data_IF_245839904863
#
_entry.id   IF_245839904863
#
_cell.length_a   1.000
_cell.length_b   1.000
_cell.length_c   1.000
_cell.angle_alpha   90.00
_cell.angle_beta   90.00
_cell.angle_gamma   90.00
#
_symmetry.space_group_name_H-M   'P 1'
#
loop_
_entity.id
_entity.type
_entity.pdbx_description
1 polymer ?
#
# COMPACT_ATOMS: atom_id res chain seq x y z
N UNK A 1 21.31 3.37 7.96
CA UNK A 1 20.95 1.94 7.86
C UNK A 1 19.85 1.78 7.86
N UNK A 2 19.05 1.91 9.36
CA UNK A 2 17.85 1.88 9.55
C UNK A 2 16.88 2.51 8.84
N UNK A 3 17.00 4.03 8.09
CA UNK A 3 16.24 4.46 7.06
C UNK A 3 16.50 3.56 5.57
N UNK A 4 17.22 3.54 5.27
CA UNK A 4 17.30 2.71 4.11
C UNK A 4 16.41 1.27 4.10
N UNK A 5 16.95 0.46 5.25
CA UNK A 5 15.91 -0.64 5.70
C UNK A 5 14.63 -0.63 5.48
N UNK A 6 14.23 0.20 6.14
CA UNK A 6 12.57 1.02 6.36
C UNK A 6 11.95 1.31 4.38
N UNK A 7 12.84 2.07 4.42
CA UNK A 7 12.48 2.32 2.73
C UNK A 7 12.68 1.38 1.83
N UNK A 8 13.28 0.20 2.00
CA UNK A 8 13.57 -0.88 1.22
C UNK A 8 12.31 -1.87 1.55
N UNK A 9 11.90 -1.90 2.86
CA UNK A 9 10.77 -2.80 3.32
C UNK A 9 9.10 -2.05 2.89
N UNK A 10 9.49 -0.21 2.93
CA UNK A 10 8.34 -0.22 2.25
C UNK A 10 7.92 -0.32 0.93
N UNK A 11 9.56 -0.15 0.32
CA UNK A 11 8.99 -0.28 -1.49
C UNK A 11 8.59 -1.69 -1.69
N UNK A 12 8.78 -2.77 -1.19
CA UNK A 12 8.54 -4.07 -0.90
C UNK A 12 7.13 -4.10 -0.60
N UNK A 13 6.51 -3.15 0.58
CA UNK A 13 4.97 -3.26 0.75
C UNK A 13 4.05 -2.86 -0.29
N UNK A 14 4.59 -1.69 -0.57
CA UNK A 14 4.04 -1.31 -1.53
C UNK A 14 3.81 -2.16 -3.10
N UNK A 15 4.91 -2.62 -3.50
CA UNK A 15 4.83 -3.82 -4.04
C UNK A 15 3.80 -4.33 -4.52
N UNK A 16 3.56 -5.08 -3.21
CA UNK A 16 3.14 -6.50 -2.88
C UNK A 16 1.37 -5.88 -2.92
N UNK A 17 1.30 -4.74 -2.11
CA UNK A 17 0.04 -4.46 -2.13
C UNK A 17 -0.55 -4.06 -3.84
N UNK A 18 -0.11 -3.14 -5.06
CA UNK A 18 -0.01 -3.37 -5.89
C UNK A 18 -0.09 -4.65 -6.77
N UNK A 19 0.55 -5.85 -6.53
CA UNK A 19 0.49 -7.21 -7.10
C UNK A 19 -1.01 -7.79 -6.73
N UNK A 20 -1.20 -7.84 -5.70
CA UNK A 20 -2.40 -8.39 -4.44
C UNK A 20 -3.80 -7.28 -5.22
N UNK A 21 -3.80 -5.92 -5.47
CA UNK A 21 -4.90 -5.62 -5.83
C UNK A 21 -4.90 -5.74 -7.61
N UNK A 22 -3.96 -5.53 -8.07
CA UNK A 22 -3.97 -6.90 -9.90
C UNK A 22 -4.73 -8.17 -9.59
N UNK A 23 -4.09 -9.14 -8.78
CA UNK A 23 -4.51 -10.05 -8.38
C UNK A 23 -6.26 -10.39 -8.29
N UNK A 24 -6.47 -9.27 -7.57
CA UNK A 24 -8.12 -8.89 -6.82
C UNK A 24 -8.79 -8.31 -7.87
N UNK A 25 -8.08 -7.72 -9.20
CA UNK A 25 -8.80 -7.03 -10.48
C UNK A 25 -9.25 -5.77 -9.50
N UNK A 26 -8.47 -5.05 -8.20
CA UNK A 26 -9.18 -3.58 -7.95
C UNK A 26 -8.18 -2.57 -8.23
N UNK A 27 -9.11 -1.53 -8.45
CA UNK A 27 -8.69 -0.37 -9.46
C UNK A 27 -8.16 0.89 -7.96
N UNK A 28 -6.40 0.83 -7.65
CA UNK A 28 -6.44 1.44 -6.45
C UNK A 28 -6.72 3.08 -6.91
N UNK A 29 -6.56 4.07 -6.15
CA UNK A 29 -7.00 5.14 -6.29
C UNK A 29 -5.66 5.95 -6.53
N UNK A 30 -4.96 5.28 -5.36
CA UNK A 30 -3.21 6.31 -5.54
C UNK A 30 -2.27 5.07 -6.34
N UNK A 31 -1.53 5.74 -7.69
CA UNK A 31 -1.11 4.97 -8.19
C UNK A 31 0.54 4.97 -7.28
N UNK A 32 0.82 3.26 -7.44
CA UNK A 32 2.11 2.73 -6.97
C UNK A 32 3.15 2.86 -8.08
N UNK A 33 4.04 3.49 -7.53
CA UNK A 33 5.49 3.59 -8.59
C UNK A 33 6.47 2.82 -7.77
N UNK A 34 6.96 1.36 -8.26
CA UNK A 34 8.04 0.93 -7.56
C UNK A 34 9.57 0.64 -7.80
N UNK A 35 10.01 1.51 -6.87
CA UNK A 35 11.35 1.61 -7.27
C UNK A 35 12.05 1.33 -6.36
N UNK A 36 11.75 0.06 -5.64
CA UNK A 36 12.34 -0.54 -4.25
C UNK A 36 12.84 0.58 -3.26
N UNK A 37 13.82 0.91 -2.98
CA UNK A 37 14.28 1.48 -1.83
C UNK A 37 13.94 3.28 -1.89
N UNK A 38 13.39 3.50 -3.30
CA UNK A 38 12.99 4.97 -3.74
C UNK A 38 11.78 4.51 -4.47
N UNK A 39 10.76 4.01 -4.20
CA UNK A 39 9.36 3.75 -4.74
C UNK A 39 8.81 4.94 -3.84
N UNK A 40 7.55 5.78 -4.79
CA UNK A 40 6.88 6.32 -4.65
C UNK A 40 5.35 6.07 -4.80
N UNK A 41 4.25 7.05 -4.30
CA UNK A 41 2.66 6.98 -4.68
C UNK A 41 2.39 8.02 -5.32
N UNK A 42 1.59 8.38 -6.26
CA UNK A 42 1.03 9.16 -7.15
C UNK A 42 -0.45 9.73 -7.01
N UNK A 43 -0.89 10.70 -6.99
CA UNK A 43 -2.69 10.65 -6.64
C UNK A 43 -2.73 11.76 -8.46
N UNK A 44 -2.95 10.66 -9.65
CA UNK A 44 -2.88 11.09 -10.54
C UNK A 44 -4.50 11.92 -11.15
N UNK A 45 -5.51 11.85 -10.24
CA UNK A 45 -6.42 13.14 -10.11
C UNK A 45 -6.58 14.38 -9.27
N UNK A 46 -5.44 14.38 -7.75
CA UNK A 46 -5.95 15.84 -7.96
C UNK A 46 -4.19 16.38 -7.88
N UNK A 47 -2.97 15.64 -8.13
CA UNK A 47 -1.98 16.60 -8.50
C UNK A 47 -0.80 15.38 -9.43
N UNK A 48 -1.76 15.66 -10.44
CA UNK A 48 -0.67 14.38 -11.65
C UNK A 48 0.85 14.77 -11.69
N UNK A 49 1.09 15.59 -10.99
CA UNK A 49 2.68 15.59 -11.11
C UNK A 49 3.62 15.61 -9.62
N UNK A 50 2.24 15.47 -8.95
CA UNK A 50 2.93 15.14 -7.11
C UNK A 50 3.67 13.96 -7.35
N UNK A 51 4.85 13.96 -6.81
CA UNK A 51 5.41 12.40 -6.44
C UNK A 51 5.60 12.39 -4.81
N UNK A 52 4.84 11.21 -4.30
CA UNK A 52 4.89 11.20 -2.26
C UNK A 52 5.92 10.10 -2.32
N UNK A 53 6.99 10.29 -1.84
CA UNK A 53 7.94 9.15 -1.54
C UNK A 53 7.90 8.45 -0.50
N UNK A 54 8.06 7.18 -0.83
CA UNK A 54 8.09 5.97 0.63
C UNK A 54 9.45 5.77 1.00
N UNK A 55 10.35 6.60 0.91
CA UNK A 55 11.38 7.26 1.77
C UNK A 55 11.86 8.44 2.23
N UNK A 56 12.28 8.52 3.62
CA UNK A 56 12.32 9.72 4.45
C UNK A 56 13.53 10.17 3.81
N UNK A 57 14.48 9.49 3.56
CA UNK A 57 15.97 10.48 3.11
C UNK A 57 16.20 11.08 2.15
N UNK A 58 15.92 12.69 2.36
CA UNK A 58 16.47 13.66 1.31
C UNK A 58 15.05 13.98 1.25
N UNK A 59 14.15 14.10 1.65
CA UNK A 59 12.76 14.16 1.67
C UNK A 59 11.77 15.18 2.44
N UNK A 60 10.87 16.07 2.18
CA UNK A 60 10.30 16.29 2.90
C UNK A 60 9.63 15.44 3.98
N UNK A 61 9.05 15.54 5.57
CA UNK A 61 8.03 14.48 6.18
C UNK A 61 6.94 14.86 6.03
N UNK A 62 6.53 15.89 5.69
CA UNK A 62 4.69 16.08 4.69
C UNK A 62 4.35 15.00 3.75
N UNK A 63 5.49 15.25 2.55
CA UNK A 63 5.87 14.35 1.71
C UNK A 63 5.80 12.49 1.39
N UNK A 64 6.35 12.70 2.70
CA UNK A 64 6.49 11.19 2.94
C UNK A 64 5.00 11.03 3.76
N UNK A 65 4.94 11.52 4.91
CA UNK A 65 3.78 11.26 5.42
C UNK A 65 1.80 10.91 4.65
N UNK A 66 2.38 11.92 3.73
CA UNK A 66 1.32 12.06 2.62
C UNK A 66 1.57 10.51 1.58
N UNK A 67 2.25 10.17 1.46
CA UNK A 67 2.57 9.03 0.96
C UNK A 67 2.13 7.71 1.35
N UNK A 68 2.66 7.61 2.84
CA UNK A 68 1.73 6.41 3.60
C UNK A 68 0.70 6.72 3.64
N UNK A 69 -0.23 7.53 3.65
CA UNK A 69 -1.40 8.01 4.32
C UNK A 69 -2.11 7.78 2.70
N UNK A 70 -1.50 7.70 1.80
CA UNK A 70 -2.47 7.21 0.17
C UNK A 70 -2.02 5.67 0.00
N UNK A 71 -0.86 4.80 0.50
CA UNK A 71 -0.49 3.53 0.51
C UNK A 71 -1.61 2.79 1.50
N UNK A 72 -1.72 3.36 2.49
CA UNK A 72 -2.86 2.92 3.68
C UNK A 72 -4.74 3.12 3.14
N UNK A 73 -4.66 3.95 2.67
CA UNK A 73 -6.57 4.32 1.55
C UNK A 73 -6.36 3.10 0.39
N UNK A 74 -5.46 2.90 -0.02
CA UNK A 74 -5.38 1.85 -1.29
C UNK A 74 -5.41 0.56 -0.35
N UNK A 75 -4.71 0.32 0.67
CA UNK A 75 -5.24 -1.12 1.35
C UNK A 75 -6.53 -0.74 2.21
N UNK A 76 -7.06 0.21 2.64
CA UNK A 76 -8.41 0.25 2.83
C UNK A 76 -9.25 -0.08 1.84
N UNK A 77 -9.20 0.43 0.57
CA UNK A 77 -10.15 0.43 -0.27
C UNK A 77 -9.98 -1.67 -0.79
N UNK A 78 -8.80 -1.78 -0.72
CA UNK A 78 -8.60 -3.39 -1.21
C UNK A 78 -9.86 -3.99 -0.38
N UNK A 79 -9.71 -4.25 1.11
CA UNK A 79 -10.14 -4.81 2.02
C UNK A 79 -12.10 -4.45 1.97
N UNK A 80 -12.29 -3.07 1.64
CA UNK A 80 -13.36 -2.62 1.40
C UNK A 80 -13.70 -3.58 -0.15
N UNK A 81 -13.20 -3.94 -1.08
CA UNK A 81 -13.62 -4.52 -1.77
C UNK A 81 -13.82 -5.58 -1.88
N UNK A 82 -13.18 -6.58 -0.98
CA UNK A 82 -13.54 -7.87 -0.33
C UNK A 82 -14.32 -7.87 0.65
N UNK A 83 -15.45 -6.72 0.87
CA UNK A 83 -16.53 -6.77 1.57
C UNK A 83 -15.83 -7.17 3.25
N UNK A 84 -14.00 -7.17 3.77
CA UNK A 84 -13.69 -6.85 4.96
C UNK A 84 -14.18 -5.80 6.17
N UNK A 85 -14.43 -5.93 7.25
CA UNK A 85 -14.50 -4.56 7.97
C UNK A 85 -13.47 -3.69 8.37
N UNK A 86 -13.05 -3.13 7.92
CA UNK A 86 -12.17 -1.99 8.78
C UNK A 86 -12.14 -1.49 10.04
N UNK A 87 -11.42 -2.22 11.21
CA UNK A 87 -10.96 -2.40 12.69
C UNK A 87 -10.71 -0.85 12.72
N UNK A 88 -11.44 -0.46 13.87
CA UNK A 88 -10.54 1.06 14.20
C UNK A 88 -9.40 0.96 14.48
N UNK A 89 -8.24 1.35 14.11
CA UNK A 89 -7.00 1.15 14.81
C UNK A 89 -5.79 0.13 14.44
N UNK A 90 -6.50 -0.35 13.30
CA UNK A 90 -5.66 -1.41 12.72
C UNK A 90 -4.44 -1.59 11.66
N UNK A 91 -3.33 -1.27 12.26
CA UNK A 91 -2.12 -1.08 11.54
C UNK A 91 -2.20 -1.32 10.17
N UNK A 92 -1.54 -0.53 9.48
CA UNK A 92 -1.15 -1.27 7.79
C UNK A 92 -0.70 -2.70 7.82
N UNK A 93 -0.04 -3.10 8.61
CA UNK A 93 0.75 -4.70 8.31
C UNK A 93 -0.37 -5.46 9.02
N UNK A 94 -1.14 -5.53 10.02
CA UNK A 94 -2.41 -6.12 10.32
C UNK A 94 -3.24 -6.48 9.32
N UNK A 95 -3.69 -5.08 8.63
CA UNK A 95 -4.78 -4.96 7.60
C UNK A 95 -4.15 -6.09 6.28
N UNK A 96 -2.21 -6.27 5.96
CA UNK A 96 -2.10 -6.77 4.90
C UNK A 96 -2.56 -8.47 5.27
N UNK A 97 -2.04 -8.47 6.74
CA UNK A 97 -2.15 -10.20 7.26
C UNK A 97 -3.62 -10.50 6.79
N UNK A 98 -4.82 -9.63 7.50
CA UNK A 98 -6.18 -10.28 7.54
C UNK A 98 -6.45 -10.23 5.80
N UNK A 99 -6.46 -9.31 5.03
CA UNK A 99 -6.29 -9.88 3.83
C UNK A 99 -5.73 -11.30 3.03
N UNK A 100 -4.50 -11.22 3.77
CA UNK A 100 -3.95 -12.48 2.47
C UNK A 100 -4.23 -13.78 3.60
N UNK A 101 -4.82 -13.84 4.55
CA UNK A 101 -5.29 -15.11 5.32
C UNK A 101 -6.91 -15.00 4.73
N UNK A 102 -7.82 -14.36 4.58
CA UNK A 102 -9.12 -14.50 3.79
C UNK A 102 -8.73 -15.02 2.75
N UNK A 103 -8.16 -14.38 1.84
CA UNK A 103 -7.44 -15.14 0.43
C UNK A 103 -7.17 -16.70 0.28
N UNK A 104 -5.98 -17.02 1.40
CA UNK A 104 -5.76 -18.24 1.07
C UNK A 104 -6.65 -18.98 1.85
N UNK A 105 -7.67 -18.61 3.16
CA UNK A 105 -9.28 -19.24 3.37
C UNK A 105 -9.67 -19.68 2.16
N UNK A 106 -10.63 -18.50 1.59
CA UNK A 106 -11.33 -18.46 0.52
C UNK A 106 -10.41 -19.74 -0.86
N UNK A 107 -8.93 -20.24 -1.13
CA UNK A 107 -8.84 -20.59 -1.87
C UNK A 107 -8.60 -22.03 -1.51
N UNK A 108 -8.30 -22.33 -0.61
CA UNK A 108 -8.93 -23.79 0.14
C UNK A 108 -9.94 -24.26 0.29
N UNK A 109 -11.27 -23.71 -0.11
CA UNK A 109 -12.26 -24.34 -0.02
C UNK A 109 -12.93 -23.38 -1.28
N UNK A 110 -12.32 -23.34 -1.56
CA UNK A 110 -12.98 -23.02 -3.37
C UNK A 110 -11.61 -23.96 -4.52
N UNK A 111 -10.85 -24.70 -3.98
CA UNK A 111 -10.14 -25.22 -5.28
C UNK A 111 -10.48 -26.68 -4.73
#
# INVERSE_FOLDING_TARGET
KDEELLSTALGYIAHFVFLVAKYLNVNLRYAIVHLSSRSYMRDDVNDPHGEYPLYKRGVDKDRFDKAFLFLRKDVEQMLLARGLELGQNTQLLMRLTTLVESELEWVKHNA
#
